data_IF_905653026151
#
_entry.id   IF_905653026151
#
_cell.length_a   1.000
_cell.length_b   1.000
_cell.length_c   1.000
_cell.angle_alpha   90.00
_cell.angle_beta   90.00
_cell.angle_gamma   90.00
#
_symmetry.space_group_name_H-M   'P 1'
#
loop_
_entity.id
_entity.type
_entity.pdbx_description
1 polymer ?
#
# COMPACT_ATOMS: atom_id res chain seq x y z
N UNK A 1 52.01 12.79 15.43
CA UNK A 1 52.23 12.98 13.97
C UNK A 1 50.91 13.66 13.03
N UNK A 2 51.13 14.59 12.81
CA UNK A 2 50.17 15.43 11.91
C UNK A 2 49.57 14.85 10.73
N UNK A 3 48.07 14.25 10.77
CA UNK A 3 47.05 13.73 9.29
C UNK A 3 47.12 14.88 8.28
N UNK A 4 47.18 14.94 7.38
CA UNK A 4 47.25 15.94 6.24
C UNK A 4 45.59 15.86 6.13
N UNK A 5 44.99 17.09 5.95
CA UNK A 5 43.77 17.65 5.16
C UNK A 5 43.75 17.25 3.65
N UNK A 6 42.55 16.68 3.28
CA UNK A 6 42.78 16.11 1.82
C UNK A 6 41.52 17.19 1.50
N UNK A 7 41.91 18.41 0.46
CA UNK A 7 41.09 19.40 -0.21
C UNK A 7 40.06 18.74 -0.92
N UNK A 8 38.72 19.34 -1.47
CA UNK A 8 38.17 18.44 -2.18
C UNK A 8 37.94 19.90 -3.46
N UNK A 9 38.37 19.86 -4.55
CA UNK A 9 38.37 20.04 -5.98
C UNK A 9 36.97 20.82 -6.23
N UNK A 10 36.30 21.70 -6.15
CA UNK A 10 35.20 22.30 -6.99
C UNK A 10 35.07 22.34 -8.57
N UNK A 11 34.50 21.32 -9.07
CA UNK A 11 34.67 21.43 -10.60
C UNK A 11 32.88 21.80 -10.68
N UNK A 12 33.77 23.29 -11.34
CA UNK A 12 32.24 24.01 -11.95
C UNK A 12 32.42 23.86 -13.39
N UNK A 13 30.75 23.65 -13.94
CA UNK A 13 30.21 23.11 -15.09
C UNK A 13 29.27 23.98 -15.60
N UNK A 14 29.84 25.41 -16.99
CA UNK A 14 29.23 25.97 -17.06
C UNK A 14 28.15 25.60 -18.29
N UNK A 15 26.94 25.74 -18.21
CA UNK A 15 25.97 26.13 -18.72
C UNK A 15 26.20 26.71 -20.11
N UNK A 16 26.74 26.68 -21.42
CA UNK A 16 26.88 27.42 -22.36
C UNK A 16 25.16 27.67 -23.08
N UNK A 17 24.86 29.03 -23.09
CA UNK A 17 23.77 29.59 -23.62
C UNK A 17 23.69 29.94 -24.84
N UNK A 18 23.17 29.10 -25.65
CA UNK A 18 22.95 29.04 -27.27
C UNK A 18 22.02 29.90 -27.90
N UNK A 19 22.01 31.52 -27.50
CA UNK A 19 21.54 32.13 -28.23
C UNK A 19 22.06 32.31 -29.83
N UNK A 20 21.24 31.82 -30.49
CA UNK A 20 21.19 32.22 -32.23
C UNK A 20 19.71 32.60 -32.38
N UNK A 21 20.15 33.84 -33.37
CA UNK A 21 19.01 34.86 -33.76
C UNK A 21 18.31 34.76 -34.70
N UNK A 22 17.32 35.38 -35.28
CA UNK A 22 16.81 35.81 -36.44
C UNK A 22 17.09 35.21 -37.55
N UNK A 23 15.99 35.03 -38.49
CA UNK A 23 15.40 35.05 -39.84
C UNK A 23 13.87 35.41 -39.99
N UNK A 24 13.77 36.33 -40.32
CA UNK A 24 12.52 37.59 -40.65
C UNK A 24 12.63 37.35 -41.68
N UNK A 25 11.14 36.45 -42.18
CA UNK A 25 10.59 36.37 -43.68
C UNK A 25 9.25 36.35 -43.63
N UNK A 26 8.38 37.60 -43.93
CA UNK A 26 6.95 37.52 -43.82
C UNK A 26 6.04 36.77 -44.48
N UNK A 27 5.21 36.22 -43.22
CA UNK A 27 3.76 36.39 -43.91
C UNK A 27 2.64 36.75 -42.89
N UNK A 28 1.92 37.88 -43.77
CA UNK A 28 0.68 38.65 -42.96
C UNK A 28 -0.37 37.40 -43.76
N UNK A 29 -0.13 36.68 -42.17
CA UNK A 29 -1.39 36.04 -41.55
C UNK A 29 -2.50 36.52 -41.43
N UNK A 30 -3.65 37.27 -42.26
CA UNK A 30 -4.96 37.77 -41.39
C UNK A 30 -4.91 37.24 -40.01
N UNK A 31 -5.06 38.25 -39.25
CA UNK A 31 -5.73 38.06 -37.83
C UNK A 31 -7.07 37.52 -38.43
N UNK A 32 -7.81 36.06 -38.61
CA UNK A 32 -9.12 35.77 -38.77
C UNK A 32 -9.29 35.79 -37.23
N UNK A 33 -10.57 37.04 -36.78
CA UNK A 33 -11.03 37.11 -35.61
C UNK A 33 -11.73 35.29 -35.26
N UNK A 34 -10.73 34.84 -34.92
CA UNK A 34 -11.13 33.26 -33.74
C UNK A 34 -12.31 33.33 -33.13
N UNK A 35 -13.43 33.46 -32.62
CA UNK A 35 -14.38 33.37 -31.56
C UNK A 35 -12.97 32.67 -30.41
N UNK A 36 -12.64 33.15 -29.47
CA UNK A 36 -11.97 32.08 -28.26
C UNK A 36 -12.91 30.95 -28.51
N UNK A 37 -12.28 29.56 -28.42
CA UNK A 37 -12.99 28.29 -27.87
C UNK A 37 -12.80 28.73 -26.25
N UNK A 38 -13.97 29.25 -25.88
CA UNK A 38 -14.36 28.90 -24.58
C UNK A 38 -14.67 27.53 -24.16
N UNK A 39 -13.74 26.53 -24.18
CA UNK A 39 -13.75 25.40 -23.45
C UNK A 39 -14.29 25.75 -22.06
N UNK A 40 -15.92 26.01 -22.37
CA UNK A 40 -17.04 25.72 -21.10
C UNK A 40 -16.38 24.19 -20.61
N UNK A 41 -15.75 23.79 -19.95
CA UNK A 41 -15.23 22.66 -19.35
C UNK A 41 -16.48 22.80 -18.52
N UNK A 42 -17.47 22.25 -18.64
CA UNK A 42 -18.44 21.28 -17.77
C UNK A 42 -17.79 20.61 -16.35
N UNK A 43 -17.94 21.61 -15.23
CA UNK A 43 -17.43 21.13 -13.77
C UNK A 43 -16.75 19.34 -13.90
N UNK A 44 -15.35 19.00 -14.32
CA UNK A 44 -14.92 17.69 -14.91
C UNK A 44 -15.36 17.24 -13.18
N UNK A 45 -16.58 16.52 -12.80
CA UNK A 45 -17.15 15.85 -11.50
C UNK A 45 -15.94 14.52 -12.16
N UNK A 46 -15.20 14.45 -11.17
CA UNK A 46 -13.81 13.55 -11.66
C UNK A 46 -14.74 12.00 -11.06
N UNK A 47 -15.58 11.47 -11.98
CA UNK A 47 -16.13 10.38 -11.08
C UNK A 47 -15.42 8.90 -11.10
N UNK A 48 -14.51 8.65 -10.37
CA UNK A 48 -14.05 7.18 -10.08
C UNK A 48 -14.56 6.21 -10.17
N UNK A 49 -14.13 5.17 -10.87
CA UNK A 49 -15.45 4.06 -11.11
C UNK A 49 -14.07 2.74 -10.36
N UNK A 50 -14.56 2.04 -9.52
CA UNK A 50 -14.21 0.99 -8.66
C UNK A 50 -15.49 -0.20 -8.60
N UNK A 51 -14.89 -1.23 -9.27
CA UNK A 51 -15.42 -2.96 -9.25
C UNK A 51 -17.60 -2.48 -9.47
N UNK A 52 -17.50 -1.62 -10.48
CA UNK A 52 -19.18 -1.58 -10.53
C UNK A 52 -19.53 -0.34 -9.65
N UNK A 53 -18.91 0.18 -8.87
CA UNK A 53 -19.35 1.57 -7.87
C UNK A 53 -18.58 2.95 -8.61
N UNK A 54 -19.25 3.75 -8.32
CA UNK A 54 -18.90 5.40 -8.70
C UNK A 54 -18.64 5.97 -7.48
N UNK A 55 -17.68 6.76 -7.29
CA UNK A 55 -17.32 8.25 -6.42
C UNK A 55 -17.29 9.41 -6.74
N UNK A 56 -18.71 9.94 -6.38
CA UNK A 56 -18.82 11.32 -7.29
C UNK A 56 -18.68 12.45 -6.41
N UNK A 57 -18.04 11.84 -5.10
CA UNK A 57 -17.37 12.69 -4.12
C UNK A 57 -16.50 12.77 -3.47
N UNK A 58 -15.36 13.43 -3.61
CA UNK A 58 -14.24 13.35 -2.71
C UNK A 58 -13.87 14.86 -1.82
N UNK A 59 -13.35 14.91 -0.73
CA UNK A 59 -13.26 15.78 0.56
C UNK A 59 -12.27 17.15 -0.42
N UNK A 60 -12.23 18.63 -0.41
CA UNK A 60 -11.29 19.35 -0.88
C UNK A 60 -9.83 18.76 -0.27
N UNK A 61 -9.13 18.90 -1.70
CA UNK A 61 -7.40 18.41 -0.67
C UNK A 61 -7.20 17.65 -1.16
N UNK A 62 -7.93 16.17 -1.31
CA UNK A 62 -7.88 14.40 -1.36
C UNK A 62 -8.19 14.63 -3.17
N UNK A 63 -8.44 15.08 -4.06
CA UNK A 63 -7.88 15.01 -5.45
C UNK A 63 -6.69 15.43 -5.67
N UNK A 64 -5.90 16.38 -5.40
CA UNK A 64 -5.11 16.70 -5.44
C UNK A 64 -4.01 15.46 -5.07
N UNK A 65 -3.93 14.72 -4.44
CA UNK A 65 -2.89 13.36 -4.39
C UNK A 65 -2.80 12.23 -4.81
N UNK A 66 -1.77 11.78 -4.72
CA UNK A 66 -1.60 10.64 -5.68
C UNK A 66 -2.36 9.57 -5.86
N UNK A 67 -3.12 8.91 -6.64
CA UNK A 67 -4.33 7.51 -6.53
C UNK A 67 -3.28 6.46 -6.90
N UNK A 68 -3.55 5.48 -5.85
CA UNK A 68 -3.41 4.16 -6.12
C UNK A 68 -4.33 2.92 -6.13
N UNK A 69 -4.64 2.22 -7.27
CA UNK A 69 -5.53 1.44 -7.47
C UNK A 69 -5.01 -0.35 -7.12
N UNK A 70 -5.91 -1.11 -6.58
CA UNK A 70 -5.51 -2.36 -6.51
C UNK A 70 -6.80 -3.53 -6.35
N UNK A 71 -6.27 -4.82 -7.14
CA UNK A 71 -7.69 -5.53 -6.97
C UNK A 71 -7.24 -6.81 -6.93
N UNK A 72 -7.75 -7.80 -5.78
CA UNK A 72 -6.60 -8.99 -5.05
C UNK A 72 -8.59 -9.95 -5.05
N UNK A 73 -8.10 -10.94 -5.43
CA UNK A 73 -9.09 -12.31 -5.03
C UNK A 73 -8.05 -13.11 -3.92
N UNK A 74 -8.62 -13.60 -2.79
CA UNK A 74 -8.09 -14.44 -1.89
C UNK A 74 -9.54 -14.88 -1.10
N UNK A 75 -9.05 -16.33 -0.20
CA UNK A 75 -10.44 -17.50 -0.11
C UNK A 75 -11.72 -17.30 -0.18
N UNK A 76 -11.87 -17.32 -1.61
CA UNK A 76 -13.30 -16.20 -2.17
C UNK A 76 -13.80 -15.20 -1.97
N UNK A 77 -13.00 -14.30 -1.62
CA UNK A 77 -13.20 -13.24 -1.52
C UNK A 77 -12.58 -12.31 -2.32
N UNK A 78 -13.03 -10.67 -3.24
CA UNK A 78 -12.47 -10.27 -4.17
C UNK A 78 -12.11 -8.53 -3.53
N UNK A 79 -11.58 -8.14 -3.13
CA UNK A 79 -11.19 -7.01 -2.97
C UNK A 79 -10.56 -6.25 -4.15
N UNK A 80 -11.55 -5.00 -3.49
CA UNK A 80 -10.60 -3.86 -4.77
C UNK A 80 -11.00 -2.41 -4.22
N UNK A 81 -9.70 -1.44 -4.07
CA UNK A 81 -9.62 -0.28 -3.41
C UNK A 81 -8.99 0.56 -4.51
N UNK A 82 -9.55 2.04 -4.48
CA UNK A 82 -8.54 3.15 -4.92
C UNK A 82 -8.17 3.70 -3.42
N UNK A 83 -7.29 4.63 -3.19
CA UNK A 83 -6.42 4.87 -2.14
C UNK A 83 -6.00 6.06 -2.81
N UNK A 84 -5.70 7.08 -1.87
CA UNK A 84 -5.00 8.55 -2.33
C UNK A 84 -4.36 9.01 -1.01
N UNK A 85 -2.68 8.90 -1.63
CA UNK A 85 -1.92 8.95 -0.61
C UNK A 85 -0.86 10.52 -1.22
N UNK A 86 -0.71 11.21 0.19
CA UNK A 86 0.96 12.37 -0.30
C UNK A 86 1.84 11.86 -0.21
N UNK A 87 2.15 12.04 -1.54
CA UNK A 87 3.87 11.82 -1.50
C UNK A 87 4.30 9.91 -1.84
N UNK A 88 4.75 9.35 -1.35
CA UNK A 88 5.17 8.34 -0.33
C UNK A 88 4.45 8.12 0.68
N UNK A 89 3.99 8.87 1.16
CA UNK A 89 3.45 8.38 2.69
C UNK A 89 2.28 8.19 3.01
N UNK A 90 1.35 8.38 4.04
CA UNK A 90 0.69 7.49 4.51
C UNK A 90 -0.64 7.52 4.02
N UNK A 91 -1.96 7.07 3.83
CA UNK A 91 -2.86 7.00 2.82
C UNK A 91 -3.72 8.14 3.44
N UNK A 92 -4.78 9.09 2.74
CA UNK A 92 -5.19 10.28 3.37
C UNK A 92 -6.76 9.87 3.23
N UNK A 93 -7.23 9.42 2.43
CA UNK A 93 -8.42 8.38 2.10
C UNK A 93 -8.43 7.08 0.83
N UNK A 94 -9.21 6.27 1.41
CA UNK A 94 -9.67 5.03 0.92
C UNK A 94 -11.05 4.67 0.83
N UNK A 95 -11.05 4.30 -0.58
CA UNK A 95 -12.85 3.32 -0.97
C UNK A 95 -12.29 2.07 -1.26
N UNK A 96 -12.99 1.05 -0.73
CA UNK A 96 -12.71 -0.13 -0.69
C UNK A 96 -14.11 -1.04 -0.88
N UNK A 97 -14.25 -1.99 -1.75
CA UNK A 97 -14.78 -2.58 -2.46
C UNK A 97 -14.66 -4.23 -1.80
N UNK A 98 -15.49 -4.73 -1.52
CA UNK A 98 -15.09 -6.63 -1.21
C UNK A 98 -16.76 -7.17 -1.32
N UNK A 99 -16.44 -8.05 -2.18
CA UNK A 99 -17.27 -9.51 -2.84
C UNK A 99 -16.97 -10.98 -2.21
N UNK A 100 -17.69 -10.88 -1.34
CA UNK A 100 -17.60 -12.48 -0.79
C UNK A 100 -19.10 -12.85 0.10
N UNK A 101 -19.38 -13.87 -0.15
CA UNK A 101 -20.74 -15.09 0.13
C UNK A 101 -20.55 -14.77 1.52
N UNK A 102 -19.77 -14.42 2.36
CA UNK A 102 -20.17 -14.38 3.76
C UNK A 102 -20.35 -13.49 4.19
N UNK A 103 -20.34 -12.29 3.37
CA UNK A 103 -20.63 -10.76 4.03
C UNK A 103 -22.21 -10.79 3.77
N UNK A 104 -23.14 -11.37 4.46
CA UNK A 104 -24.51 -11.01 4.53
C UNK A 104 -24.96 -9.82 5.28
N UNK A 105 -24.24 -9.26 6.14
CA UNK A 105 -25.29 -8.70 6.98
C UNK A 105 -24.29 -7.46 7.32
N UNK A 106 -24.59 -6.42 8.20
CA UNK A 106 -23.48 -5.23 8.61
C UNK A 106 -22.60 -5.98 9.50
N UNK A 107 -23.45 -6.66 10.25
CA UNK A 107 -22.38 -7.29 11.56
C UNK A 107 -21.39 -8.70 11.17
N UNK A 108 -21.26 -8.94 9.76
CA UNK A 108 -20.79 -10.16 9.30
C UNK A 108 -19.52 -9.41 8.84
N UNK A 109 -20.08 -8.25 8.03
CA UNK A 109 -18.71 -7.15 7.65
C UNK A 109 -18.08 -6.62 8.25
N UNK A 110 -18.04 -6.21 10.10
CA UNK A 110 -17.69 -6.13 10.98
C UNK A 110 -17.39 -6.87 11.79
N UNK A 111 -17.07 -7.89 11.74
CA UNK A 111 -16.40 -9.30 12.26
C UNK A 111 -15.33 -9.68 11.57
N UNK A 112 -15.55 -9.27 10.01
CA UNK A 112 -14.61 -9.89 9.18
C UNK A 112 -13.73 -9.10 9.04
N UNK A 113 -13.68 -8.14 8.99
CA UNK A 113 -12.92 -6.50 8.87
C UNK A 113 -12.20 -5.83 10.17
N UNK A 114 -13.32 -5.35 11.19
CA UNK A 114 -13.37 -5.13 12.17
C UNK A 114 -13.22 -5.49 13.71
N UNK A 115 -13.01 -6.82 13.71
CA UNK A 115 -13.06 -7.41 14.99
C UNK A 115 -12.45 -6.83 16.11
N UNK A 116 -11.47 -6.02 16.26
CA UNK A 116 -10.82 -5.39 16.74
C UNK A 116 -10.84 -4.06 17.18
N UNK A 117 -11.87 -3.43 16.62
CA UNK A 117 -12.63 -2.19 16.66
C UNK A 117 -13.23 -2.60 18.05
N UNK A 118 -13.75 -1.95 19.03
CA UNK A 118 -14.60 -1.73 20.02
C UNK A 118 -15.82 -1.64 19.74
N UNK A 119 -17.33 -2.54 19.62
CA UNK A 119 -18.32 -2.53 19.70
C UNK A 119 -18.69 -1.01 20.20
N UNK A 120 -18.32 -0.46 21.16
CA UNK A 120 -18.80 0.92 21.53
C UNK A 120 -18.41 2.28 20.83
N UNK A 121 -17.39 1.85 20.23
CA UNK A 121 -16.68 3.13 19.72
C UNK A 121 -17.29 3.11 17.90
N UNK A 122 -17.90 2.12 17.62
CA UNK A 122 -18.93 2.12 16.39
C UNK A 122 -20.61 2.58 16.33
N UNK A 123 -20.85 3.80 15.69
CA UNK A 123 -21.27 4.21 16.00
C UNK A 123 -22.44 4.21 14.49
N UNK A 124 -23.81 3.63 14.80
CA UNK A 124 -24.88 3.40 13.66
C UNK A 124 -25.46 4.21 13.03
N UNK A 125 -25.32 4.83 11.65
CA UNK A 125 -25.88 5.63 11.33
C UNK A 125 -26.44 4.97 10.12
N UNK A 126 -27.70 5.83 9.46
CA UNK A 126 -28.07 6.17 8.22
C UNK A 126 -27.32 7.06 6.94
N UNK A 127 -26.68 6.24 6.12
CA UNK A 127 -25.78 6.73 4.70
C UNK A 127 -26.91 6.58 3.16
N UNK A 128 -27.78 7.80 3.43
CA UNK A 128 -28.50 7.62 2.29
C UNK A 128 -29.83 6.45 2.39
N UNK A 129 -30.30 6.32 2.81
CA UNK A 129 -30.76 4.61 3.46
C UNK A 129 -30.46 3.54 3.46
N UNK A 130 -28.97 3.52 3.60
CA UNK A 130 -28.00 2.43 3.96
C UNK A 130 -27.63 2.41 5.56
N UNK A 131 -27.87 1.05 6.24
CA UNK A 131 -27.52 1.00 7.16
C UNK A 131 -26.40 0.85 7.57
N UNK A 132 -25.16 1.86 8.25
CA UNK A 132 -23.90 1.69 8.47
C UNK A 132 -23.18 1.78 9.51
N UNK A 133 -22.00 1.46 9.74
CA UNK A 133 -21.30 2.02 11.08
C UNK A 133 -20.38 3.02 10.47
N UNK A 134 -19.94 3.63 11.66
CA UNK A 134 -19.22 4.56 11.45
C UNK A 134 -18.46 4.55 13.13
N UNK A 135 -17.41 4.72 12.77
CA UNK A 135 -15.64 5.20 13.54
C UNK A 135 -15.22 6.71 13.32
N UNK A 136 -15.61 7.27 14.36
CA UNK A 136 -15.37 8.73 14.49
C UNK A 136 -13.91 8.42 14.66
N UNK A 137 -12.92 7.52 15.70
CA UNK A 137 -12.05 7.28 16.02
C UNK A 137 -10.86 7.07 15.16
N UNK A 138 -11.25 6.61 14.35
CA UNK A 138 -10.36 5.57 13.20
C UNK A 138 -10.41 6.37 11.92
N UNK A 139 -11.73 6.77 11.48
CA UNK A 139 -12.13 7.47 10.44
C UNK A 139 -12.68 6.56 9.22
N UNK A 140 -13.37 5.60 9.83
CA UNK A 140 -14.01 4.29 8.66
C UNK A 140 -15.73 4.60 9.04
N UNK A 141 -15.68 4.29 7.82
CA UNK A 141 -17.44 4.11 7.49
C UNK A 141 -17.48 2.70 6.49
N UNK A 142 -18.46 1.97 7.03
CA UNK A 142 -18.64 0.69 6.04
C UNK A 142 -20.18 0.35 6.43
N UNK A 143 -20.63 -0.19 5.34
CA UNK A 143 -22.19 -0.85 4.60
C UNK A 143 -21.90 -1.81 4.42
N UNK A 144 -23.29 -2.70 4.12
CA UNK A 144 -23.35 -4.08 3.24
C UNK A 144 -24.47 -2.88 2.40
N UNK A 145 -23.75 -2.95 0.79
CA UNK A 145 -24.78 -2.53 -0.07
C UNK A 145 -25.74 -3.85 -0.57
N UNK A 146 -25.66 -4.56 -0.83
CA UNK A 146 -26.88 -5.75 -0.91
C UNK A 146 -25.81 -7.34 -0.09
N UNK A 147 -26.54 -8.55 -0.01
CA UNK A 147 -25.61 -9.74 0.33
C UNK A 147 -24.52 -10.26 -0.68
N UNK A 148 -23.25 -10.32 -0.10
CA UNK A 148 -22.01 -10.51 -0.90
C UNK A 148 -21.43 -9.01 -1.09
N UNK A 149 -21.79 -8.21 -0.51
CA UNK A 149 -21.21 -6.97 -1.13
C UNK A 149 -20.59 -6.08 -0.17
N UNK A 150 -20.07 -5.85 0.43
CA UNK A 150 -19.58 -5.20 1.74
C UNK A 150 -18.84 -3.40 0.77
N UNK A 151 -18.87 -2.17 1.43
CA UNK A 151 -18.28 -1.19 0.80
C UNK A 151 -17.47 -0.27 2.37
N UNK A 152 -16.26 -0.32 2.40
CA UNK A 152 -15.52 0.91 3.14
C UNK A 152 -15.45 2.02 2.60
N UNK A 153 -15.43 2.96 3.63
CA UNK A 153 -14.38 4.24 3.12
C UNK A 153 -13.80 4.65 4.28
N UNK A 154 -12.73 5.17 4.35
CA UNK A 154 -11.48 5.90 5.33
C UNK A 154 -11.33 7.26 4.76
N UNK A 155 -11.57 7.89 5.92
CA UNK A 155 -10.48 9.42 5.80
C UNK A 155 -9.96 9.34 7.01
N UNK A 156 -8.87 10.29 6.61
CA UNK A 156 -7.74 10.12 8.02
C UNK A 156 -8.52 11.73 8.74
N UNK A 157 -8.95 11.11 10.40
CA UNK A 157 -9.69 11.76 11.27
C UNK A 157 -8.59 12.98 11.65
N UNK A 158 -7.65 12.97 11.77
CA UNK A 158 -6.76 13.96 11.71
C UNK A 158 -6.37 15.41 10.66
N UNK A 159 -7.39 15.36 9.43
CA UNK A 159 -7.55 16.09 8.20
C UNK A 159 -8.78 16.21 8.21
N UNK A 160 -10.01 15.37 7.98
CA UNK A 160 -11.36 15.67 7.55
C UNK A 160 -12.08 15.14 8.67
N UNK A 161 -13.01 15.70 9.32
CA UNK A 161 -14.32 15.28 9.95
C UNK A 161 -15.06 14.29 9.84
N UNK A 162 -15.57 13.40 10.78
CA UNK A 162 -16.84 12.64 10.14
C UNK A 162 -17.69 12.72 9.28
N UNK A 163 -18.32 14.36 9.49
CA UNK A 163 -19.06 14.91 8.40
C UNK A 163 -18.79 14.89 7.04
N UNK A 164 -17.58 15.11 6.39
CA UNK A 164 -16.83 14.78 5.47
C UNK A 164 -16.73 13.46 5.10
N UNK A 165 -16.15 12.35 5.58
CA UNK A 165 -16.42 10.93 6.03
C UNK A 165 -18.02 10.29 5.23
N UNK A 166 -19.05 10.83 5.95
CA UNK A 166 -20.21 10.50 5.79
C UNK A 166 -20.59 11.52 4.33
N UNK A 167 -20.12 12.41 3.40
CA UNK A 167 -20.50 12.71 2.67
C UNK A 167 -20.01 11.94 1.27
N UNK A 168 -18.43 11.80 1.41
CA UNK A 168 -17.47 10.67 0.93
C UNK A 168 -18.40 9.41 0.60
N UNK A 169 -18.79 8.66 2.01
CA UNK A 169 -19.40 7.50 1.96
C UNK A 169 -21.08 7.80 0.57
N UNK A 170 -21.57 9.09 1.24
CA UNK A 170 -22.95 9.13 0.39
C UNK A 170 -22.54 9.35 -0.93
N UNK A 171 -21.27 9.58 -1.54
CA UNK A 171 -20.90 9.71 -2.92
C UNK A 171 -20.65 8.40 -3.75
N UNK A 172 -20.55 7.30 -2.61
CA UNK A 172 -20.19 5.96 -3.27
C UNK A 172 -21.60 5.65 -3.64
N UNK A 173 -21.60 4.75 -4.90
CA UNK A 173 -22.62 4.36 -5.40
C UNK A 173 -22.73 3.31 -6.41
N UNK A 174 -23.62 2.32 -6.45
CA UNK A 174 -23.57 1.21 -7.35
C UNK A 174 -23.87 1.32 -8.70
N UNK A 175 -23.26 1.50 -9.79
CA UNK A 175 -23.46 1.72 -11.21
C UNK A 175 -24.71 0.92 -11.50
N UNK A 176 -25.28 0.90 -11.13
CA UNK A 176 -27.22 0.14 -11.77
C UNK A 176 -26.98 0.18 -13.01
N UNK A 177 -27.09 -0.84 -13.80
CA UNK A 177 -26.92 -1.18 -14.99
C UNK A 177 -25.72 -1.87 -15.83
N UNK A 178 -24.82 -1.22 -14.77
CA UNK A 178 -23.37 -2.08 -15.17
C UNK A 178 -23.67 -3.96 -15.23
N UNK A 179 -24.64 -4.52 -16.14
CA UNK A 179 -24.75 -6.09 -16.64
C UNK A 179 -23.74 -6.13 -17.07
N UNK A 180 -22.46 -7.02 -15.72
CA UNK A 180 -21.72 -7.86 -16.08
C UNK A 180 -21.76 -8.66 -17.56
N UNK A 181 -21.17 -8.72 -18.41
CA UNK A 181 -21.50 -9.70 -19.60
C UNK A 181 -21.02 -11.10 -18.57
N UNK A 182 -22.55 -11.50 -18.59
CA UNK A 182 -22.65 -13.31 -18.29
C UNK A 182 -22.07 -13.48 -19.29
N UNK A 183 -20.85 -14.22 -19.58
CA UNK A 183 -19.88 -15.31 -20.32
C UNK A 183 -20.95 -16.38 -20.38
N UNK A 184 -22.29 -16.35 -20.04
CA UNK A 184 -23.45 -17.33 -20.51
C UNK A 184 -24.05 -16.97 -21.80
N UNK A 185 -23.53 -17.58 -22.67
CA UNK A 185 -23.54 -17.58 -23.42
C UNK A 185 -22.80 -18.26 -25.29
N UNK A 186 -21.54 -19.13 -24.35
CA UNK A 186 -20.47 -19.43 -25.63
C UNK A 186 -21.03 -20.96 -25.82
N UNK A 187 -22.35 -21.28 -25.81
CA UNK A 187 -23.10 -22.94 -26.46
C UNK A 187 -22.83 -22.62 -28.15
N UNK A 188 -21.66 -23.34 -28.27
CA UNK A 188 -21.72 -23.52 -29.46
C UNK A 188 -21.07 -22.81 -31.01
N UNK A 189 -19.94 -21.96 -30.50
CA UNK A 189 -18.99 -21.82 -31.23
C UNK A 189 -17.47 -22.80 -30.85
N UNK A 190 -17.60 -24.13 -32.22
CA UNK A 190 -16.71 -24.85 -32.08
C UNK A 190 -15.55 -24.14 -32.66
N UNK A 191 -14.57 -23.60 -31.90
CA UNK A 191 -13.16 -23.09 -32.06
C UNK A 191 -12.82 -24.59 -32.39
N UNK A 192 -12.15 -24.77 -34.18
CA UNK A 192 -11.47 -25.73 -34.09
C UNK A 192 -10.05 -25.65 -33.55
N UNK A 193 -9.80 -25.85 -32.49
CA UNK A 193 -8.27 -25.74 -32.11
C UNK A 193 -7.63 -26.83 -32.56
N UNK A 194 -6.77 -27.03 -33.40
CA UNK A 194 -5.99 -28.08 -34.10
C UNK A 194 -5.64 -28.63 -32.87
N UNK A 195 -5.95 -29.94 -32.48
CA UNK A 195 -5.38 -31.22 -31.59
C UNK A 195 -3.97 -31.46 -32.36
N UNK A 196 -3.48 -31.07 -31.42
CA UNK A 196 -2.07 -31.91 -31.52
C UNK A 196 -2.04 -32.69 -30.48
N UNK A 197 -2.42 -33.83 -30.55
CA UNK A 197 -2.44 -35.18 -29.50
C UNK A 197 -1.36 -35.39 -28.51
N UNK A 198 -1.57 -36.00 -27.31
CA UNK A 198 -0.63 -36.31 -26.58
C UNK A 198 -1.61 -37.42 -25.59
N UNK A 199 -1.99 -38.19 -25.23
CA UNK A 199 -2.62 -39.53 -24.90
C UNK A 199 -1.59 -39.75 -23.75
N UNK A 200 -1.86 -39.34 -22.46
CA UNK A 200 -1.71 -40.75 -21.24
C UNK A 200 -2.99 -40.68 -20.14
N UNK A 201 -3.12 -41.60 -20.10
CA UNK A 201 -4.49 -42.36 -19.81
C UNK A 201 -3.56 -42.40 -17.85
N UNK A 202 -4.93 -41.91 -16.56
CA UNK A 202 -4.70 -41.91 -15.54
C UNK A 202 -6.14 -41.96 -15.08
N UNK A 203 -7.02 -43.36 -14.66
CA UNK A 203 -7.92 -43.62 -13.97
C UNK A 203 -8.20 -42.24 -12.71
N UNK A 204 -9.27 -41.90 -12.37
CA UNK A 204 -9.68 -41.19 -11.29
C UNK A 204 -10.48 -42.09 -10.06
N UNK A 205 -9.56 -42.21 -8.73
CA UNK A 205 -9.72 -42.85 -7.53
C UNK A 205 -10.54 -41.66 -7.20
N UNK A 206 -12.28 -41.98 -6.79
CA UNK A 206 -12.47 -42.02 -5.62
C UNK A 206 -12.38 -42.32 -3.86
N UNK A 207 -11.44 -41.49 -3.52
CA UNK A 207 -11.45 -42.26 -2.45
C UNK A 207 -11.59 -41.10 -0.99
N UNK A 208 -12.16 -40.87 0.05
CA UNK A 208 -12.00 -40.69 1.59
C UNK A 208 -11.50 -39.08 1.33
N UNK A 209 -12.30 -38.30 2.48
CA UNK A 209 -12.12 -36.95 2.81
C UNK A 209 -11.07 -37.34 4.06
N UNK A 210 -9.67 -36.07 4.24
CA UNK A 210 -9.85 -35.83 5.70
C UNK A 210 -9.04 -34.00 5.17
N UNK A 211 -9.68 -33.42 5.81
CA UNK A 211 -9.54 -31.68 5.66
C UNK A 211 -7.79 -31.75 6.59
N UNK A 212 -6.70 -31.37 5.43
CA UNK A 212 -5.57 -30.59 6.06
C UNK A 212 -5.32 -29.86 6.00
N UNK A 213 -5.81 -28.71 7.23
CA UNK A 213 -5.07 -27.27 7.34
C UNK A 213 -3.77 -27.29 6.77
N UNK A 214 -3.60 -27.12 5.76
CA UNK A 214 -2.53 -26.45 5.52
C UNK A 214 -2.32 -26.26 3.74
N UNK A 215 -2.51 -24.74 4.29
CA UNK A 215 -2.34 -23.61 2.96
C UNK A 215 -1.43 -22.11 3.11
N UNK A 216 -1.34 -21.92 4.70
CA UNK A 216 -0.47 -20.95 4.69
C UNK A 216 0.83 -20.74 3.34
N UNK A 217 0.98 -22.10 3.23
CA UNK A 217 2.76 -21.60 3.03
C UNK A 217 2.96 -21.36 1.61
N UNK A 218 2.09 -21.20 0.41
CA UNK A 218 2.54 -21.28 -0.49
C UNK A 218 2.55 -19.24 -1.21
N UNK A 219 2.34 -18.31 -0.51
CA UNK A 219 2.50 -17.40 0.00
C UNK A 219 3.78 -16.67 0.30
N UNK A 220 4.26 -17.99 1.07
CA UNK A 220 5.83 -17.21 1.58
C UNK A 220 6.79 -17.87 0.42
N UNK A 221 6.35 -18.99 -0.17
CA UNK A 221 7.79 -19.38 -1.31
C UNK A 221 7.55 -18.94 -2.04
N UNK A 222 6.48 -17.65 -2.71
CA UNK A 222 7.45 -16.79 -3.77
C UNK A 222 7.59 -15.30 -3.12
N UNK A 223 7.24 -14.99 -2.22
CA UNK A 223 8.32 -13.58 -1.64
C UNK A 223 9.46 -14.32 -1.13
N UNK A 224 9.88 -15.31 -0.75
CA UNK A 224 11.33 -16.00 -0.32
C UNK A 224 12.12 -15.75 -2.04
N UNK A 225 11.29 -16.58 -2.98
CA UNK A 225 11.87 -16.51 -4.22
C UNK A 225 12.17 -14.95 -4.88
N UNK A 226 11.26 -13.95 -4.81
CA UNK A 226 11.58 -12.58 -4.83
C UNK A 226 12.49 -11.96 -3.85
N UNK A 227 12.72 -12.58 -2.37
CA UNK A 227 13.73 -11.89 -2.48
C UNK A 227 14.74 -12.23 -2.70
N UNK A 228 15.58 -13.69 -3.10
CA UNK A 228 16.59 -14.40 -3.16
C UNK A 228 17.44 -13.53 -4.46
N UNK A 229 16.43 -13.45 -5.54
CA UNK A 229 16.42 -12.89 -6.79
C UNK A 229 16.93 -11.16 -6.63
N UNK A 230 16.38 -10.84 -5.74
CA UNK A 230 16.41 -9.18 -5.76
C UNK A 230 17.66 -9.07 -4.82
N UNK A 231 17.96 -9.66 -3.90
CA UNK A 231 19.94 -10.14 -2.90
C UNK A 231 20.67 -10.25 -4.19
N UNK A 232 20.35 -11.64 -4.76
CA UNK A 232 21.17 -11.76 -6.25
C UNK A 232 21.72 -10.66 -7.25
N UNK A 233 20.88 -9.77 -7.26
CA UNK A 233 20.72 -8.71 -8.47
C UNK A 233 21.93 -7.37 -7.54
N UNK A 234 21.45 -6.87 -6.35
CA UNK A 234 22.75 -6.34 -5.79
C UNK A 234 23.58 -6.70 -5.44
N UNK A 235 24.02 -7.85 -5.17
CA UNK A 235 24.83 -8.34 -5.56
C UNK A 235 26.08 -8.26 -6.49
N UNK A 236 25.60 -9.13 -7.54
CA UNK A 236 26.00 -8.65 -9.05
C UNK A 236 26.57 -7.13 -9.36
N UNK A 237 25.41 -6.04 -8.84
CA UNK A 237 25.54 -4.69 -9.27
C UNK A 237 26.71 -4.09 -8.31
N UNK A 238 26.28 -4.26 -7.08
CA UNK A 238 27.47 -3.57 -6.14
C UNK A 238 28.86 -4.29 -5.79
N UNK A 239 28.88 -5.75 -5.78
CA UNK A 239 29.93 -6.58 -5.43
C UNK A 239 30.81 -7.11 -6.59
N UNK A 240 30.44 -6.77 -8.21
CA UNK A 240 30.98 -7.23 -9.00
C UNK A 240 32.61 -6.25 -9.08
N UNK A 241 33.61 -6.85 -8.87
CA UNK A 241 34.93 -5.67 -8.92
C UNK A 241 34.78 -5.26 -10.72
N UNK A 242 35.69 -3.90 -10.83
CA UNK A 242 35.82 -3.73 -12.60
C UNK A 242 36.42 -5.03 -13.03
N UNK A 243 36.05 -5.26 -14.22
CA UNK A 243 36.69 -6.35 -15.45
C UNK A 243 38.39 -6.30 -15.15
N UNK A 244 39.36 -5.45 -14.83
CA UNK A 244 40.79 -5.28 -14.71
C UNK A 244 41.15 -6.18 -13.75
N UNK A 245 40.30 -7.28 -12.97
CA UNK A 245 40.24 -7.89 -11.24
C UNK A 245 39.86 -9.04 -11.34
N UNK A 246 39.36 -9.84 -12.56
CA UNK A 246 38.69 -11.05 -12.88
C UNK A 246 39.54 -12.29 -13.18
N UNK A 247 40.34 -12.83 -11.86
CA UNK A 247 40.54 -14.37 -12.20
C UNK A 247 39.19 -15.25 -12.78
N UNK A 248 39.29 -16.25 -13.99
CA UNK A 248 38.28 -17.54 -14.39
C UNK A 248 37.46 -18.16 -13.50
N UNK A 249 37.97 -17.82 -12.15
CA UNK A 249 37.08 -18.52 -11.34
C UNK A 249 35.77 -17.34 -10.67
N UNK A 250 34.79 -17.06 -11.18
CA UNK A 250 33.94 -16.77 -11.02
C UNK A 250 32.73 -17.62 -10.25
N UNK A 251 33.41 -17.43 -8.95
CA UNK A 251 32.30 -18.28 -7.96
C UNK A 251 31.03 -17.81 -7.66
N UNK A 252 29.92 -17.90 -7.26
CA UNK A 252 28.36 -17.17 -7.26
C UNK A 252 28.34 -16.71 -6.15
N UNK A 253 28.82 -14.78 -6.83
CA UNK A 253 28.57 -13.66 -5.97
C UNK A 253 27.75 -14.18 -4.67
N UNK A 254 27.88 -14.47 -3.62
CA UNK A 254 26.78 -14.43 -2.54
C UNK A 254 26.73 -12.87 -2.06
N UNK A 255 25.29 -12.69 -1.66
CA UNK A 255 24.63 -11.30 -0.94
C UNK A 255 26.10 -11.13 0.38
N UNK A 256 26.36 -9.82 0.55
CA UNK A 256 27.05 -10.07 1.72
C UNK A 256 26.31 -8.37 2.24
N UNK A 257 26.06 -8.59 3.38
CA UNK A 257 25.42 -6.86 4.06
C UNK A 257 26.21 -6.57 4.85
N UNK A 258 27.71 -6.56 5.19
CA UNK A 258 28.61 -5.87 5.26
C UNK A 258 29.34 -4.64 4.12
N UNK A 259 29.45 -5.52 3.52
CA UNK A 259 29.87 -4.55 1.96
C UNK A 259 28.68 -4.15 1.09
N UNK A 260 27.70 -4.18 1.42
CA UNK A 260 26.30 -3.43 0.93
C UNK A 260 26.30 -2.19 1.70
N UNK A 261 26.79 -2.66 3.10
CA UNK A 261 26.58 -1.40 3.86
C UNK A 261 27.57 -0.27 3.59
N UNK A 262 28.67 -1.17 3.47
CA UNK A 262 30.14 -0.20 3.30
C UNK A 262 30.30 0.46 1.91
N UNK A 263 29.01 0.30 0.81
CA UNK A 263 28.76 1.27 -0.54
C UNK A 263 28.24 2.13 -0.17
N UNK A 264 28.75 3.08 -1.42
CA UNK A 264 28.45 4.13 -0.75
C UNK A 264 26.82 4.81 -1.27
N UNK A 265 26.43 5.61 -0.39
CA UNK A 265 24.72 6.34 -0.81
C UNK A 265 24.27 6.14 -2.50
N UNK A 266 25.19 6.86 -2.88
CA UNK A 266 24.78 7.21 -4.37
C UNK A 266 24.76 5.40 -5.59
N UNK A 267 25.68 4.53 -4.97
CA UNK A 267 25.96 3.65 -5.50
C UNK A 267 24.71 2.44 -5.37
N UNK A 268 24.56 2.49 -4.02
CA UNK A 268 23.35 1.72 -3.40
C UNK A 268 21.90 1.76 -4.13
N UNK A 269 21.55 3.32 -4.10
CA UNK A 269 20.38 4.02 -4.96
C UNK A 269 20.76 2.93 -6.55
N UNK A 270 21.66 3.16 -7.08
CA UNK A 270 21.70 2.67 -8.66
C UNK A 270 21.65 1.42 -8.78
N UNK A 271 22.24 0.69 -7.41
CA UNK A 271 21.74 -0.85 -7.74
C UNK A 271 20.11 -0.59 -7.20
N UNK A 272 19.78 -0.23 -6.59
CA UNK A 272 17.99 -0.46 -6.09
C UNK A 272 17.38 -0.53 -7.87
N UNK A 273 17.58 1.06 -8.35
CA UNK A 273 17.07 1.08 -9.80
C UNK A 273 17.49 1.00 -10.39
N UNK A 274 18.63 -0.35 -10.77
CA UNK A 274 18.90 -1.29 -11.80
C UNK A 274 18.10 -2.23 -11.61
N UNK A 275 18.04 -3.10 -10.45
CA UNK A 275 17.45 -4.33 -10.26
C UNK A 275 16.20 -4.11 -10.22
N UNK A 276 15.14 -3.12 -10.05
CA UNK A 276 13.76 -2.65 -10.15
C UNK A 276 13.37 -2.86 -11.66
N UNK A 277 14.12 -1.86 -12.27
CA UNK A 277 14.09 -2.22 -13.67
C UNK A 277 13.84 -3.92 -14.43
N UNK A 278 15.45 -4.54 -14.04
CA UNK A 278 15.99 -5.73 -14.37
C UNK A 278 14.57 -6.75 -13.97
N UNK A 279 14.07 -6.73 -12.53
CA UNK A 279 13.47 -7.52 -12.09
C UNK A 279 12.08 -7.36 -12.44
N UNK A 280 11.02 -6.38 -12.66
CA UNK A 280 9.80 -5.21 -13.25
C UNK A 280 9.35 -5.44 -11.60
N UNK A 281 10.07 -5.49 -10.62
CA UNK A 281 9.81 -5.16 -9.12
C UNK A 281 9.98 -3.73 -8.80
N UNK A 282 8.65 -3.40 -7.75
CA UNK A 282 8.74 -1.44 -7.48
C UNK A 282 9.80 -1.37 -6.82
N UNK A 283 10.11 -0.06 -6.68
CA UNK A 283 11.25 0.09 -6.06
C UNK A 283 11.42 0.21 -4.38
N UNK A 284 10.27 0.78 -3.83
CA UNK A 284 9.74 0.52 -2.67
C UNK A 284 10.00 -0.59 -2.19
N UNK A 285 9.36 -1.82 -2.27
CA UNK A 285 9.39 -3.26 -2.27
C UNK A 285 10.89 -4.00 -1.98
N UNK A 286 11.98 -3.39 -2.84
CA UNK A 286 13.18 -3.66 -2.93
C UNK A 286 13.99 -3.51 -1.55
N UNK A 287 13.60 -2.01 -0.96
CA UNK A 287 13.51 -1.00 -0.12
C UNK A 287 13.02 -1.47 1.30
N UNK A 288 11.96 -1.94 0.91
CA UNK A 288 11.16 -2.74 2.39
C UNK A 288 11.79 -4.09 2.50
N UNK A 289 12.32 -5.00 2.04
CA UNK A 289 13.41 -6.15 1.84
C UNK A 289 14.63 -5.74 2.37
N UNK A 290 14.96 -4.70 2.10
CA UNK A 290 16.54 -4.12 2.74
C UNK A 290 16.33 -3.87 3.85
N UNK A 291 15.43 -3.17 4.55
CA UNK A 291 14.82 -2.48 5.62
C UNK A 291 14.72 -3.77 6.61
N UNK A 292 14.35 -4.84 6.25
CA UNK A 292 14.02 -6.08 7.23
C UNK A 292 15.10 -6.44 7.40
N UNK A 293 15.96 -6.84 6.58
CA UNK A 293 17.95 -7.48 6.75
C UNK A 293 18.31 -6.07 7.85
N UNK A 294 18.39 -4.89 7.67
CA UNK A 294 19.08 -3.29 8.63
C UNK A 294 18.26 -3.24 9.31
N UNK A 295 17.05 -4.12 10.01
CA UNK A 295 16.94 -4.15 11.48
C UNK A 295 18.01 -5.05 12.78
N UNK A 296 19.15 -3.98 13.05
CA UNK A 296 19.86 -4.85 13.89
C UNK A 296 19.20 -5.63 14.70
N UNK A 297 19.87 -6.89 14.52
CA UNK A 297 19.61 -8.13 15.61
C UNK A 297 19.50 -7.33 17.15
N UNK A 298 18.38 -7.21 17.61
CA UNK A 298 18.41 -6.39 18.87
C UNK A 298 19.11 -7.53 19.68
N UNK A 299 20.52 -7.09 20.28
CA UNK A 299 21.02 -7.99 20.78
C UNK A 299 19.75 -8.29 22.17
N UNK A 300 19.82 -9.51 22.03
CA UNK A 300 18.95 -10.65 22.99
C UNK A 300 20.29 -10.36 23.98
N UNK A 301 20.29 -9.11 24.84
CA UNK A 301 20.85 -8.87 26.17
C UNK A 301 20.49 -10.05 26.68
N UNK A 302 21.70 -10.96 26.83
CA UNK A 302 21.70 -12.05 28.19
C UNK A 302 21.46 -11.11 29.22
N UNK A 303 20.55 -10.77 29.96
CA UNK A 303 20.42 -11.11 31.17
C UNK A 303 20.60 -12.16 31.64
N UNK A 304 21.80 -12.71 31.95
CA UNK A 304 22.55 -12.41 33.21
C UNK A 304 21.67 -12.37 34.55
N UNK A 305 21.61 -13.87 35.16
CA UNK A 305 21.59 -14.42 36.37
C UNK A 305 21.82 -13.17 37.17
N UNK A 306 21.07 -13.14 37.72
CA UNK A 306 21.42 -12.50 39.43
C UNK A 306 20.26 -12.22 40.34
N UNK A 307 19.86 -13.27 41.09
CA UNK A 307 19.70 -14.10 42.73
C UNK A 307 18.38 -13.12 43.32
N UNK A 308 17.24 -14.06 43.23
CA UNK A 308 16.37 -13.65 44.43
C UNK A 308 16.99 -13.20 45.61
N UNK A 309 16.64 -12.60 46.69
CA UNK A 309 16.64 -12.42 47.69
C UNK A 309 14.93 -13.38 48.19
N UNK A 310 14.98 -14.12 49.56
CA UNK A 310 14.86 -14.84 49.93
C UNK A 310 13.86 -13.97 50.90
N UNK A 311 12.56 -14.09 51.16
CA UNK A 311 11.60 -13.43 52.25
C UNK A 311 12.50 -13.55 53.55
N UNK A 312 12.37 -13.03 54.49
CA UNK A 312 11.95 -12.57 55.70
C UNK A 312 11.68 -11.37 56.39
N UNK A 313 10.51 -11.04 57.16
CA UNK A 313 9.72 -10.85 58.36
C UNK A 313 9.86 -9.27 58.44
N UNK A 314 9.02 -8.46 58.61
CA UNK A 314 8.63 -7.65 59.86
C UNK A 314 7.72 -6.87 59.89
N UNK A 315 6.66 -6.95 60.35
CA UNK A 315 5.57 -6.06 61.34
C UNK A 315 5.53 -4.56 61.00
N UNK A 316 4.57 -4.10 60.26
CA UNK A 316 3.34 -2.71 61.34
C UNK A 316 4.12 -1.51 61.75
N UNK A 317 3.18 -0.23 61.51
CA UNK A 317 2.19 0.52 60.99
C UNK A 317 2.79 1.90 61.19
N UNK A 318 1.65 2.72 60.70
CA UNK A 318 1.45 4.17 60.28
C UNK A 318 2.49 5.15 59.42
N UNK A 319 1.67 5.64 58.81
CA UNK A 319 0.68 7.06 58.59
C UNK A 319 0.36 7.85 57.85
N UNK A 320 -0.49 8.59 57.57
CA UNK A 320 -1.06 9.90 57.13
C UNK A 320 -0.80 10.11 55.38
N UNK A 321 -1.83 9.98 54.79
CA UNK A 321 -2.36 11.05 54.50
C UNK A 321 -1.70 12.39 53.27
N UNK A 322 -2.18 12.28 52.22
CA UNK A 322 -2.00 13.31 51.67
C UNK A 322 -2.93 12.92 50.47
N UNK A 323 -4.25 13.25 50.51
CA UNK A 323 -5.21 14.00 49.63
C UNK A 323 -4.25 15.34 48.58
N UNK A 324 -3.65 14.53 47.25
CA UNK A 324 -3.33 15.64 46.14
C UNK A 324 -5.17 15.76 45.58
N UNK A 325 -5.42 17.00 45.67
CA UNK A 325 -6.63 17.79 44.94
C UNK A 325 -6.36 18.05 43.68
N UNK A 326 -6.54 17.50 42.14
CA UNK A 326 -6.26 17.52 40.74
C UNK A 326 -6.97 19.00 40.55
N UNK A 327 -5.99 19.69 39.62
CA UNK A 327 -6.64 21.18 39.63
C UNK A 327 -7.41 21.41 38.35
N UNK A 328 -8.05 20.39 38.08
CA UNK A 328 -8.71 20.88 36.62
C UNK A 328 -10.21 21.44 36.86
N UNK A 329 -10.66 21.81 37.95
CA UNK A 329 -12.05 21.69 37.80
C UNK A 329 -12.55 23.79 38.01
N UNK A 330 -11.57 24.49 37.27
CA UNK A 330 -11.69 25.75 37.67
C UNK A 330 -11.73 26.32 36.46
N UNK A 331 -12.93 25.80 34.92
CA UNK A 331 -13.20 27.29 34.01
C UNK A 331 -14.35 26.96 33.86
N UNK A 332 -15.10 28.53 34.38
CA UNK A 332 -16.63 28.80 34.05
C UNK A 332 -16.42 29.46 33.06
N UNK A 333 -17.28 28.84 31.67
CA UNK A 333 -17.47 29.54 30.58
C UNK A 333 -19.10 30.20 30.01
N UNK A 334 -18.71 31.72 30.08
CA UNK A 334 -19.69 32.57 30.03
C UNK A 334 -20.32 32.60 28.43
#
# INVERSE_FOLDING_TARGET
>A
MRKPHKTWVALAAAAAVSVTGFGALGATAAAADRPALSWDVPGQESSYSLDGFSIGYLPPGLEGQSMKTHAAAEDGARTSYVAWTEGRGATNGKVTIIRSDEIRTLEDLRDSRYRRLDAESLEKIDNNGREAYLSRSTGDLFWVERPGVGVLVYLRPERWDSGELVRMGEGVQERRGFVRPTFDGFDGVSAQFVSVGRSRDGEPSADSGYWNEAGEDSQDSKDAADTAAVKQCLADYVLTPPPSALSEDMAKVQWDEERWNEAAAPERKAAVDHCAEQLGIEKWRINALLAETEKPAEEESADDETETPRSDEAEEPRSKTEEWPWPWTMLPWL
#
